data_IF_201562913265
#
_entry.id   IF_201562913265
#
_cell.length_a   1.000
_cell.length_b   1.000
_cell.length_c   1.000
_cell.angle_alpha   90.00
_cell.angle_beta   90.00
_cell.angle_gamma   90.00
#
_symmetry.space_group_name_H-M   'P 1'
#
loop_
_entity.id
_entity.type
_entity.pdbx_description
1 polymer ?
#
# COMPACT_ATOMS: atom_id res chain seq x y z
N UNK A 1 -39.46 12.47 -3.64
CA UNK A 1 -37.72 12.62 -3.56
C UNK A 1 -37.15 11.85 -3.46
N UNK A 2 -36.37 10.97 -4.84
CA UNK A 2 -36.02 9.67 -4.40
C UNK A 2 -34.12 10.04 -3.43
N UNK A 3 -34.10 9.11 -2.45
CA UNK A 3 -33.20 9.39 -1.82
C UNK A 3 -31.99 8.38 -2.69
N UNK A 4 -31.28 9.34 -3.03
CA UNK A 4 -29.67 9.01 -4.05
C UNK A 4 -29.25 7.93 -3.03
N UNK A 5 -29.56 6.89 -2.78
CA UNK A 5 -28.73 6.26 -1.92
C UNK A 5 -27.57 5.53 -2.23
N UNK A 6 -26.39 6.14 -1.67
CA UNK A 6 -25.07 5.69 -1.95
C UNK A 6 -24.21 6.60 -2.52
N UNK A 7 -23.51 7.30 -2.20
CA UNK A 7 -22.56 8.19 -2.78
C UNK A 7 -21.21 7.32 -3.30
N UNK A 8 -21.13 7.08 -4.57
CA UNK A 8 -20.03 6.26 -5.28
C UNK A 8 -20.92 4.84 -5.56
N UNK A 9 -19.75 3.80 -5.73
CA UNK A 9 -18.44 3.52 -5.61
C UNK A 9 -17.55 4.49 -6.96
N UNK A 10 -16.41 4.89 -6.17
CA UNK A 10 -15.65 5.76 -7.61
C UNK A 10 -14.08 4.91 -7.41
N UNK A 11 -13.76 5.35 -8.68
CA UNK A 11 -12.25 4.53 -9.21
C UNK A 11 -11.38 5.84 -8.71
N UNK A 12 -10.61 6.08 -8.04
CA UNK A 12 -9.57 6.64 -6.91
C UNK A 12 -8.28 6.98 -8.51
N UNK A 13 -8.50 6.16 -9.48
CA UNK A 13 -7.65 6.51 -10.68
C UNK A 13 -8.15 7.32 -11.10
N UNK A 14 -9.72 8.00 -11.45
CA UNK A 14 -10.53 8.70 -12.17
C UNK A 14 -10.69 9.74 -11.30
N UNK A 15 -9.82 10.05 -10.15
CA UNK A 15 -9.64 11.11 -9.32
C UNK A 15 -9.73 12.71 -9.68
N UNK A 16 -9.01 12.76 -11.12
CA UNK A 16 -8.98 14.03 -11.29
C UNK A 16 -9.82 14.43 -12.10
N UNK A 17 -11.00 13.86 -12.77
CA UNK A 17 -12.20 14.29 -13.29
C UNK A 17 -13.26 13.97 -12.42
N UNK A 18 -13.15 14.30 -11.31
CA UNK A 18 -14.21 14.11 -9.85
C UNK A 18 -13.52 14.43 -8.62
N UNK A 19 -13.27 15.95 -8.74
CA UNK A 19 -12.82 16.63 -7.66
C UNK A 19 -13.81 16.98 -6.70
N UNK A 20 -14.98 17.10 -7.09
CA UNK A 20 -15.81 17.62 -6.24
C UNK A 20 -16.45 15.93 -5.42
N UNK A 21 -16.70 15.24 -5.79
CA UNK A 21 -16.89 13.89 -5.69
C UNK A 21 -15.84 13.41 -4.46
N UNK A 22 -14.82 13.76 -4.91
CA UNK A 22 -13.15 13.12 -3.82
C UNK A 22 -13.38 14.21 -3.08
N UNK A 23 -13.46 15.94 -3.00
CA UNK A 23 -13.31 16.89 -2.07
C UNK A 23 -14.55 16.43 -1.03
N UNK A 24 -16.08 15.70 -1.20
CA UNK A 24 -16.53 15.61 -0.33
C UNK A 24 -15.92 14.54 0.95
N UNK A 25 -15.82 13.85 0.24
CA UNK A 25 -14.92 12.38 0.96
C UNK A 25 -13.74 12.72 1.92
N UNK A 26 -13.01 13.99 0.84
CA UNK A 26 -11.58 13.89 1.63
C UNK A 26 -11.99 15.38 2.76
N UNK A 27 -12.57 16.02 2.50
CA UNK A 27 -13.02 17.24 3.18
C UNK A 27 -13.78 16.84 4.70
N UNK A 28 -15.02 15.97 4.56
CA UNK A 28 -15.86 15.51 5.34
C UNK A 28 -15.40 14.40 6.08
N UNK A 29 -15.10 13.53 5.54
CA UNK A 29 -14.60 12.18 6.18
C UNK A 29 -13.28 11.96 6.15
N UNK A 30 -12.04 12.18 5.40
CA UNK A 30 -11.05 11.91 5.22
C UNK A 30 -10.18 12.87 5.47
N UNK A 31 -10.03 13.41 6.76
CA UNK A 31 -8.88 14.41 6.92
C UNK A 31 -7.84 14.11 7.04
N UNK A 32 -6.69 15.37 7.74
CA UNK A 32 -5.31 14.73 8.18
C UNK A 32 -5.23 13.85 9.14
N UNK A 33 -6.15 14.27 10.38
CA UNK A 33 -6.63 13.48 11.86
C UNK A 33 -7.39 12.30 11.54
N UNK A 34 -8.29 12.18 10.90
CA UNK A 34 -8.74 10.46 9.95
C UNK A 34 -7.43 9.86 9.47
N UNK A 35 -6.11 10.15 8.38
CA UNK A 35 -5.77 9.60 7.57
C UNK A 35 -4.18 9.54 8.89
N UNK A 36 -4.45 9.77 9.81
CA UNK A 36 -2.95 10.24 10.85
C UNK A 36 -3.22 9.13 12.19
N UNK A 37 -4.80 8.61 11.88
CA UNK A 37 -5.66 7.69 12.99
C UNK A 37 -5.67 8.27 14.54
N UNK A 38 -5.67 10.06 14.58
CA UNK A 38 -5.84 10.89 15.69
C UNK A 38 -7.12 10.65 16.40
N UNK A 39 -8.33 11.40 15.38
CA UNK A 39 -9.39 12.20 15.60
C UNK A 39 -10.34 11.35 14.25
N UNK A 40 -12.07 11.06 14.60
CA UNK A 40 -12.70 10.95 13.92
C UNK A 40 -13.34 12.59 13.59
N UNK A 41 -14.06 12.70 12.62
CA UNK A 41 -14.50 13.76 12.35
C UNK A 41 -16.21 14.03 13.18
N UNK A 42 -17.33 12.99 12.58
CA UNK A 42 -18.34 13.07 12.98
C UNK A 42 -19.03 11.77 13.59
N UNK A 43 -18.35 10.47 13.03
CA UNK A 43 -18.34 9.31 13.39
C UNK A 43 -17.73 8.79 14.76
N UNK A 44 -18.12 8.35 15.59
CA UNK A 44 -18.06 7.20 16.87
C UNK A 44 -16.61 6.43 17.09
N UNK A 45 -15.62 6.56 15.47
CA UNK A 45 -14.50 5.89 15.79
C UNK A 45 -13.86 6.47 14.22
N UNK A 46 -12.67 6.83 14.61
CA UNK A 46 -12.08 6.84 13.11
C UNK A 46 -11.71 6.35 11.94
N UNK A 47 -11.78 4.74 12.35
CA UNK A 47 -11.87 3.27 11.62
C UNK A 47 -13.56 4.01 10.93
N UNK A 48 -14.61 4.54 11.45
CA UNK A 48 -16.33 4.55 10.69
C UNK A 48 -15.88 5.64 9.59
N UNK A 49 -14.95 6.61 9.83
CA UNK A 49 -14.73 7.94 8.79
C UNK A 49 -14.10 7.07 7.34
N UNK A 50 -12.99 6.32 7.67
CA UNK A 50 -12.22 5.23 7.31
C UNK A 50 -12.85 4.18 6.03
N UNK A 51 -13.50 3.59 6.77
CA UNK A 51 -14.61 2.76 6.48
C UNK A 51 -15.75 3.49 5.41
N UNK A 52 -16.42 4.83 5.74
CA UNK A 52 -17.19 5.42 4.73
C UNK A 52 -16.41 5.73 3.54
N UNK A 53 -15.03 6.60 4.06
CA UNK A 53 -14.29 6.72 2.28
C UNK A 53 -13.81 5.15 1.57
N UNK A 54 -14.15 4.10 2.03
CA UNK A 54 -13.42 2.99 1.28
C UNK A 54 -15.37 2.36 0.20
N UNK A 55 -16.02 2.72 1.11
CA UNK A 55 -17.02 2.61 0.40
C UNK A 55 -17.35 3.51 -0.76
N UNK A 56 -17.58 4.62 -0.76
CA UNK A 56 -16.86 5.72 -1.78
C UNK A 56 -16.27 5.91 -2.64
N UNK A 57 -15.11 5.72 -2.51
CA UNK A 57 -13.59 5.07 -2.97
C UNK A 57 -12.96 3.99 -2.70
N UNK A 58 -13.38 2.49 -3.66
CA UNK A 58 -12.51 1.31 -2.83
C UNK A 58 -11.14 1.29 -2.48
N UNK A 59 -10.65 2.00 -4.14
CA UNK A 59 -9.16 1.92 -4.27
C UNK A 59 -8.56 3.24 -3.76
N UNK A 60 -9.26 3.96 -2.62
CA UNK A 60 -8.50 5.32 -2.18
C UNK A 60 -7.45 4.81 -1.26
N UNK A 61 -6.03 4.86 -2.02
CA UNK A 61 -5.24 4.16 -1.73
C UNK A 61 -4.28 5.23 0.04
N UNK A 62 -4.24 6.27 0.03
CA UNK A 62 -4.66 6.95 1.33
C UNK A 62 -4.99 6.18 2.54
N UNK A 63 -6.50 6.22 2.48
CA UNK A 63 -7.53 5.47 3.04
C UNK A 63 -7.17 4.03 3.52
N UNK A 64 -6.71 3.74 2.37
CA UNK A 64 -6.16 1.94 2.38
C UNK A 64 -5.15 1.94 3.64
N UNK A 65 -4.05 2.80 2.85
CA UNK A 65 -2.72 2.64 4.08
C UNK A 65 -3.07 3.17 5.21
N UNK A 66 -3.82 3.99 5.85
CA UNK A 66 -4.14 4.39 7.27
C UNK A 66 -4.98 2.98 7.76
N UNK A 67 -5.94 2.22 7.08
CA UNK A 67 -6.57 0.51 7.42
C UNK A 67 -5.05 0.25 8.07
N UNK A 68 -4.39 0.21 6.72
CA UNK A 68 -3.21 -0.97 6.77
C UNK A 68 -2.20 -0.51 8.13
N UNK A 69 -1.93 0.30 8.65
CA UNK A 69 -1.58 1.09 9.30
C UNK A 69 -2.02 0.65 11.13
N UNK A 70 -3.27 0.98 11.11
CA UNK A 70 -4.15 0.72 11.94
C UNK A 70 -4.06 -0.90 12.38
N UNK A 71 -4.21 -1.92 11.27
CA UNK A 71 -3.94 -3.25 11.00
C UNK A 71 -2.86 -4.10 11.45
N UNK A 72 -1.52 -3.36 11.02
CA UNK A 72 -0.16 -3.70 11.50
C UNK A 72 -0.14 -3.23 13.01
N UNK A 73 -0.44 -2.14 13.51
CA UNK A 73 -0.50 -2.08 14.78
C UNK A 73 -0.96 -3.09 15.92
N UNK A 74 -2.17 -3.56 15.31
CA UNK A 74 -3.07 -4.20 16.24
C UNK A 74 -3.03 -5.66 15.88
N UNK A 75 -1.99 -6.08 14.96
CA UNK A 75 -1.38 -7.25 14.50
C UNK A 75 -1.55 -8.05 16.09
N UNK A 76 -1.75 -9.65 15.87
CA UNK A 76 -2.09 -10.63 16.63
C UNK A 76 -3.05 -10.75 17.88
N UNK A 77 -3.91 -9.40 17.52
CA UNK A 77 -4.84 -8.87 18.48
C UNK A 77 -6.21 -8.95 17.76
N UNK A 78 -7.50 -9.30 18.49
CA UNK A 78 -8.33 -9.20 17.25
C UNK A 78 -9.72 -7.57 18.49
N UNK A 79 -8.93 -6.65 17.77
CA UNK A 79 -9.89 -5.08 18.49
C UNK A 79 -11.17 -5.38 18.34
N UNK A 80 -11.57 -5.34 19.23
CA UNK A 80 -13.04 -4.58 19.26
C UNK A 80 -14.02 -4.25 18.63
N UNK A 81 -13.04 -3.30 17.86
CA UNK A 81 -13.11 -2.08 16.75
C UNK A 81 -14.26 -3.41 15.02
N UNK A 82 -13.27 -4.33 15.21
CA UNK A 82 -13.75 -5.30 14.11
C UNK A 82 -14.97 -6.04 14.68
N UNK A 83 -14.98 -5.52 15.58
CA UNK A 83 -17.31 -6.15 15.69
C UNK A 83 -17.72 -5.08 15.02
N UNK A 84 -17.20 -3.79 14.26
CA UNK A 84 -18.30 -2.65 13.59
C UNK A 84 -17.44 -2.55 12.22
N UNK A 85 -16.07 -2.45 12.26
CA UNK A 85 -15.58 -2.15 11.01
C UNK A 85 -14.57 -3.46 10.66
N UNK A 86 -15.02 -3.41 9.07
CA UNK A 86 -13.94 -4.58 8.66
C UNK A 86 -12.27 -4.56 8.14
N UNK A 87 -11.42 -5.05 8.74
CA UNK A 87 -10.35 -4.78 8.87
C UNK A 87 -9.84 -4.60 7.57
N UNK A 88 -8.23 -4.59 7.19
CA UNK A 88 -7.26 -3.90 6.35
C UNK A 88 -7.51 -4.89 5.55
N UNK A 89 -7.01 -6.16 5.69
CA UNK A 89 -7.74 -7.37 4.56
C UNK A 89 -8.93 -6.67 3.71
N UNK A 90 -9.70 -7.32 4.48
CA UNK A 90 -11.63 -7.32 3.53
C UNK A 90 -11.37 -6.17 2.73
N UNK A 91 -11.11 -4.40 3.06
CA UNK A 91 -10.84 -3.51 2.48
C UNK A 91 -9.99 -3.81 1.47
N UNK A 92 -8.41 -3.97 1.12
CA UNK A 92 -7.79 -4.54 0.25
C UNK A 92 -8.38 -5.48 -0.77
N UNK A 93 -8.72 -6.47 -0.53
CA UNK A 93 -9.04 -7.03 -1.19
C UNK A 93 -10.78 -7.08 -1.93
N UNK A 94 -11.24 -6.25 -1.26
CA UNK A 94 -12.20 -5.11 -2.19
C UNK A 94 -12.08 -4.44 -3.15
N UNK A 95 -10.77 -3.54 -2.73
CA UNK A 95 -9.93 -2.75 -3.61
C UNK A 95 -9.70 -3.48 -5.16
N UNK A 96 -8.99 -4.35 -4.62
CA UNK A 96 -8.13 -5.40 -6.15
C UNK A 96 -9.60 -6.25 -6.64
N UNK A 97 -10.83 -6.29 -6.02
CA UNK A 97 -11.57 -6.59 -6.77
C UNK A 97 -12.40 -5.57 -7.74
N UNK A 98 -12.26 -4.44 -7.05
CA UNK A 98 -13.38 -3.10 -7.43
C UNK A 98 -12.09 -2.42 -8.57
N UNK A 99 -10.42 -2.18 -8.42
CA UNK A 99 -9.92 -1.94 -9.56
C UNK A 99 -8.36 -3.20 -9.70
N UNK A 100 -8.79 -4.15 -10.55
CA UNK A 100 -7.53 -4.96 -10.23
C UNK A 100 -6.69 -4.84 -11.29
N UNK A 101 -6.12 -3.64 -11.85
CA UNK A 101 -5.20 -2.72 -12.55
C UNK A 101 -4.51 -2.02 -11.42
N UNK A 102 -5.07 -1.30 -10.11
CA UNK A 102 -4.59 -0.37 -9.97
C UNK A 102 -3.16 -0.68 -8.85
N UNK A 103 -1.92 -0.93 -9.56
CA UNK A 103 -0.43 -1.18 -8.90
C UNK A 103 -0.44 -1.19 -7.45
N UNK A 104 -1.02 0.55 -6.86
CA UNK A 104 -0.81 0.70 -5.81
C UNK A 104 -1.70 -0.55 -4.76
N UNK A 105 -2.93 -0.78 -5.06
CA UNK A 105 -3.50 -1.38 -3.99
C UNK A 105 -3.04 -2.85 -3.79
N UNK A 106 -2.33 -3.25 -5.03
CA UNK A 106 -1.34 -4.35 -4.89
C UNK A 106 -0.41 -4.55 -4.33
N UNK A 107 0.50 -3.41 -4.58
CA UNK A 107 1.97 -3.11 -3.43
C UNK A 107 1.43 -2.85 -1.96
N UNK A 108 -0.03 -1.81 -1.44
CA UNK A 108 -0.62 -1.80 -0.43
C UNK A 108 -0.83 -3.32 0.29
N UNK A 109 -1.75 -3.97 -0.37
CA UNK A 109 -2.14 -5.51 0.28
C UNK A 109 -0.73 -6.51 0.51
N UNK A 110 0.56 -6.33 -0.60
CA UNK A 110 1.49 -6.83 -0.69
C UNK A 110 2.33 -6.41 1.02
N UNK A 111 2.50 -4.89 1.36
CA UNK A 111 2.88 -4.32 2.72
C UNK A 111 2.03 -5.10 4.05
N UNK A 112 0.95 -5.29 3.88
CA UNK A 112 0.42 -5.83 4.87
C UNK A 112 0.54 -7.59 5.17
N UNK A 113 0.42 -7.80 3.79
CA UNK A 113 0.71 -9.41 4.66
C UNK A 113 2.12 -9.60 5.14
N UNK A 114 3.15 -9.18 4.04
CA UNK A 114 4.61 -9.01 4.49
C UNK A 114 4.86 -8.51 5.82
N UNK A 115 4.44 -7.48 6.77
CA UNK A 115 4.09 -7.59 7.57
C UNK A 115 3.87 -8.09 8.42
N UNK A 116 2.66 -8.68 8.30
CA UNK A 116 1.73 -9.56 9.14
C UNK A 116 1.94 -11.47 9.10
N UNK A 117 4.02 -11.26 8.23
CA UNK A 117 4.10 -12.34 8.25
C UNK A 117 3.73 -14.11 7.06
N UNK A 118 3.33 -13.03 6.19
CA UNK A 118 2.66 -14.10 4.90
C UNK A 118 3.12 -13.71 3.72
N UNK A 119 4.64 -14.17 3.85
CA UNK A 119 5.81 -13.69 2.80
C UNK A 119 5.14 -13.92 1.49
N UNK A 120 5.05 -15.37 1.28
CA UNK A 120 4.47 -15.87 -0.34
C UNK A 120 3.28 -15.22 -0.51
N UNK A 121 2.87 -14.61 0.04
CA UNK A 121 1.11 -13.95 -0.67
C UNK A 121 1.68 -12.56 -0.66
N UNK A 122 2.33 -12.18 0.04
CA UNK A 122 3.08 -10.69 -0.33
C UNK A 122 3.96 -10.80 -1.57
N UNK A 123 5.09 -11.74 -1.59
CA UNK A 123 5.73 -11.78 -2.94
C UNK A 123 4.45 -11.94 -3.99
N UNK A 124 3.68 -12.76 -4.40
CA UNK A 124 2.60 -12.67 -5.40
C UNK A 124 1.92 -11.39 -5.82
N UNK A 125 1.57 -10.76 -4.56
CA UNK A 125 1.06 -9.20 -4.72
C UNK A 125 1.81 -8.26 -5.20
N UNK A 126 3.01 -8.03 -4.71
CA UNK A 126 4.69 -7.32 -5.19
C UNK A 126 4.65 -7.72 -6.58
N UNK A 127 4.33 -8.87 -7.27
CA UNK A 127 4.89 -9.04 -8.29
C UNK A 127 3.75 -8.31 -9.41
N UNK A 128 2.50 -8.73 -8.75
CA UNK A 128 1.63 -8.33 -9.36
C UNK A 128 1.47 -6.81 -9.70
N UNK A 129 1.74 -6.16 -8.50
CA UNK A 129 2.03 -4.49 -8.72
C UNK A 129 2.94 -3.63 -9.88
N UNK A 130 4.20 -5.01 -9.54
CA UNK A 130 5.51 -4.80 -10.71
C UNK A 130 4.77 -4.78 -12.31
N UNK A 131 4.34 -6.08 -12.36
CA UNK A 131 3.91 -6.33 -13.80
C UNK A 131 3.08 -5.11 -14.32
N UNK A 132 2.05 -4.39 -13.18
CA UNK A 132 0.73 -3.04 -13.66
C UNK A 132 1.98 -2.20 -14.05
N UNK A 133 2.75 -1.44 -13.02
CA UNK A 133 3.70 -0.65 -13.16
C UNK A 133 5.24 -0.66 -12.57
N UNK A 134 6.15 -1.34 -13.98
CA UNK A 134 6.94 -1.05 -13.70
C UNK A 134 8.05 -0.06 -13.07
N UNK A 135 7.42 1.08 -12.91
CA UNK A 135 8.43 2.21 -13.22
C UNK A 135 8.07 2.44 -11.54
N UNK A 136 7.54 2.18 -10.44
CA UNK A 136 6.99 2.03 -9.38
C UNK A 136 8.21 1.80 -8.27
N UNK A 137 8.80 2.49 -8.19
CA UNK A 137 10.56 2.66 -7.05
C UNK A 137 9.82 1.69 -5.35
N UNK A 138 8.40 2.29 -5.10
CA UNK A 138 8.32 1.80 -3.41
C UNK A 138 7.55 0.27 -3.77
N UNK A 139 7.23 -0.10 -4.80
CA UNK A 139 7.15 -1.54 -5.18
C UNK A 139 8.38 -2.24 -5.24
N UNK A 140 9.23 -2.03 -6.34
CA UNK A 140 10.50 -2.83 -6.13
C UNK A 140 11.18 -2.59 -5.29
N UNK A 141 11.14 -1.20 -4.51
CA UNK A 141 11.98 -1.22 -2.88
C UNK A 141 11.43 -2.56 -1.81
N UNK A 142 9.66 -2.46 -1.70
CA UNK A 142 9.61 -3.41 -0.49
C UNK A 142 9.43 -4.79 -1.72
N UNK A 143 9.45 -4.77 -2.49
CA UNK A 143 10.15 -6.49 -3.45
C UNK A 143 11.43 -6.82 -3.49
N UNK A 144 11.81 -6.04 -3.21
CA UNK A 144 13.35 -6.02 -3.19
C UNK A 144 13.55 -6.73 -1.32
N UNK A 145 13.48 -5.71 -0.31
CA UNK A 145 13.53 -5.81 0.77
C UNK A 145 12.95 -7.63 1.26
N UNK A 146 11.62 -7.79 1.06
CA UNK A 146 11.11 -9.19 0.89
C UNK A 146 12.11 -10.43 0.48
N UNK A 147 12.59 -9.98 -1.20
CA UNK A 147 13.64 -11.27 -1.25
C UNK A 147 14.92 -11.40 -0.74
N UNK A 148 15.03 -9.85 -0.30
CA UNK A 148 16.84 -10.81 0.81
C UNK A 148 16.08 -11.50 1.46
N UNK A 149 15.15 -10.88 2.79
CA UNK A 149 14.37 -11.85 3.65
C UNK A 149 14.00 -13.38 3.39
N UNK A 150 13.45 -13.38 1.88
CA UNK A 150 13.74 -15.22 1.26
C UNK A 150 14.54 -15.84 0.56
N UNK A 151 16.20 -14.72 1.00
CA UNK A 151 17.44 -15.44 0.67
C UNK A 151 17.69 -15.64 -1.20
N UNK A 152 16.86 -14.47 -1.41
CA UNK A 152 16.46 -14.44 -3.40
C UNK A 152 17.33 -13.69 -3.74
N UNK A 153 18.52 -13.41 -3.38
CA UNK A 153 19.50 -12.01 -3.29
C UNK A 153 19.64 -11.89 -4.61
N UNK A 154 19.56 -12.79 -5.58
CA UNK A 154 20.48 -12.16 -7.22
C UNK A 154 19.06 -11.30 -7.85
N UNK A 155 17.86 -11.88 -7.48
CA UNK A 155 16.85 -11.22 -7.71
C UNK A 155 17.14 -9.52 -7.02
N UNK A 156 16.67 -9.78 -5.42
CA UNK A 156 16.50 -8.56 -4.99
C UNK A 156 17.76 -7.84 -5.90
N UNK A 157 19.30 -8.14 -6.01
CA UNK A 157 20.04 -6.99 -6.80
C UNK A 157 19.29 -6.60 -8.18
N UNK A 158 18.87 -7.27 -8.93
CA UNK A 158 18.60 -6.77 -10.19
C UNK A 158 17.69 -5.43 -10.04
N UNK A 159 16.61 -5.76 -8.86
CA UNK A 159 15.50 -4.68 -8.66
C UNK A 159 16.71 -3.21 -7.99
N UNK A 160 17.38 -3.49 -7.16
CA UNK A 160 18.55 -2.71 -6.49
C UNK A 160 19.13 -1.46 -7.85
N UNK A 161 19.96 -2.57 -8.70
CA UNK A 161 20.56 -1.90 -9.53
C UNK A 161 19.67 -1.28 -10.41
N UNK A 162 18.59 -1.79 -10.93
CA UNK A 162 17.83 -0.93 -12.20
C UNK A 162 17.28 0.26 -11.26
N UNK A 163 17.19 0.67 -9.87
CA UNK A 163 16.86 1.54 -9.61
C UNK A 163 17.99 2.57 -9.52
N UNK A 164 19.34 2.01 -8.92
CA UNK A 164 20.33 3.03 -8.33
C UNK A 164 20.69 3.36 -10.35
N UNK A 165 20.73 2.58 -11.56
CA UNK A 165 20.59 3.24 -12.80
C UNK A 165 19.50 4.55 -13.23
N UNK A 166 18.37 4.15 -12.46
CA UNK A 166 17.24 5.66 -12.53
C UNK A 166 17.59 6.16 -11.44
N UNK A 167 18.61 6.84 -10.95
CA UNK A 167 19.03 7.76 -10.07
C UNK A 167 18.05 7.73 -8.42
N UNK A 168 17.66 6.58 -8.77
CA UNK A 168 16.81 6.09 -6.77
C UNK A 168 17.54 5.25 -6.36
N UNK A 169 18.69 5.91 -5.76
CA UNK A 169 19.73 5.37 -4.63
C UNK A 169 18.97 4.86 -3.42
N UNK A 170 18.76 3.41 -2.86
CA UNK A 170 17.92 2.58 -2.16
C UNK A 170 19.47 2.36 -1.21
N UNK A 171 19.80 3.10 0.09
CA UNK A 171 21.03 2.85 0.54
C UNK A 171 20.89 1.54 1.48
N UNK A 172 19.66 1.53 2.21
CA UNK A 172 19.08 0.60 2.98
C UNK A 172 18.89 -0.82 2.07
N UNK A 173 18.78 -0.89 0.82
CA UNK A 173 18.67 -2.01 -0.21
C UNK A 173 19.86 -2.94 0.11
N UNK A 174 20.70 -1.96 -0.70
CA UNK A 174 22.32 -1.94 -0.76
C UNK A 174 22.58 -2.76 0.28
N UNK A 175 22.80 -1.96 1.96
CA UNK A 175 23.04 -2.54 3.00
C UNK A 175 23.38 -3.67 3.37
N UNK A 176 21.63 -4.45 2.82
CA UNK A 176 21.61 -5.29 3.36
C UNK A 176 21.96 -6.51 2.04
N UNK A 177 21.87 -5.96 0.83
CA UNK A 177 22.15 -7.05 0.36
C UNK A 177 24.71 -7.42 0.32
N UNK A 178 24.86 -5.94 0.71
CA UNK A 178 26.15 -5.79 1.01
C UNK A 178 27.09 -6.77 2.62
N UNK A 179 25.43 -6.68 3.39
CA UNK A 179 25.63 -7.70 4.42
C UNK A 179 25.85 -8.75 4.43
N UNK A 180 24.86 -9.66 3.29
CA UNK A 180 24.78 -10.64 3.09
C UNK A 180 25.53 -11.11 2.32
N UNK A 181 26.63 -10.57 1.52
CA UNK A 181 27.30 -11.25 0.74
C UNK A 181 27.59 -10.86 -0.46
N UNK A 182 26.19 -9.79 -1.26
CA UNK A 182 25.50 -9.90 -2.44
C UNK A 182 25.40 -8.65 -2.98
N UNK A 183 26.35 -8.04 -2.51
CA UNK A 183 27.06 -6.10 -3.49
C UNK A 183 28.32 -6.43 -3.30
N UNK A 184 28.53 -6.57 -4.98
CA UNK A 184 30.12 -6.30 -5.14
C UNK A 184 30.49 -4.78 -5.34
N UNK A 185 32.17 -5.14 -5.36
CA UNK A 185 33.01 -3.80 -5.99
C UNK A 185 32.61 -3.55 -7.46
N UNK A 186 32.09 -4.31 -8.32
CA UNK A 186 31.86 -4.09 -9.58
C UNK A 186 29.97 -3.60 -9.88
N UNK A 187 29.33 -3.99 -8.89
CA UNK A 187 27.91 -3.61 -8.81
C UNK A 187 28.22 -1.91 -8.07
N UNK A 188 29.41 -2.00 -7.30
CA UNK A 188 29.28 -0.57 -6.58
C UNK A 188 29.44 0.75 -8.08
N UNK A 189 30.42 0.19 -8.58
CA UNK A 189 30.90 0.83 -9.87
C UNK A 189 29.85 0.90 -11.04
N UNK A 190 28.82 0.21 -11.64
CA UNK A 190 28.02 0.42 -12.39
C UNK A 190 26.83 0.99 -11.56
N UNK A 191 26.69 1.47 -10.65
CA UNK A 191 25.82 2.25 -9.48
C UNK A 191 26.45 3.69 -9.29
N UNK A 192 27.65 3.96 -9.88
CA UNK A 192 28.27 4.97 -9.36
C UNK A 192 28.52 6.41 -10.70
N UNK A 193 28.03 5.65 -11.83
CA UNK A 193 27.98 6.03 -12.98
C UNK A 193 27.15 6.45 -13.78
#
# INVERSE_FOLDING_TARGET
MQVQENFGPFDYLLRKNLPNELGIVERYHFTPQVEQLIAPVSSVHVLGEISYTLKAWPNHHRALNSMLRHRVRTWGSRPKEYLRYSPAECWLQRAIKFSPKDATVHMLYGILLHRTNHQEQALKQYRKAYDIDPSNVQTKYNLGLLLIELKSYSEAKKYALELYSRGYPLPGLKNKLKKAGHWTKADEQETSS
#
